data_IF_562767864102
#
_entry.id   IF_562767864102
#
_cell.length_a   1.000
_cell.length_b   1.000
_cell.length_c   1.000
_cell.angle_alpha   90.00
_cell.angle_beta   90.00
_cell.angle_gamma   90.00
#
_symmetry.space_group_name_H-M   'P 1'
#
loop_
_entity.id
_entity.type
_entity.pdbx_description
1 polymer ?
#
# COMPACT_ATOMS: atom_id res chain seq x y z
N UNK A 1 1.22 19.44 -3.68
CA UNK A 1 2.11 18.28 -4.07
C UNK A 1 2.24 16.77 -3.05
N UNK A 2 1.71 16.81 -2.12
CA UNK A 2 1.45 15.53 -1.49
C UNK A 2 -0.16 15.11 -1.56
N UNK A 3 -1.37 15.86 -2.38
CA UNK A 3 -2.71 14.99 -2.60
C UNK A 3 -2.53 14.46 -4.01
N UNK A 4 -1.61 15.34 -4.89
CA UNK A 4 -0.86 14.68 -6.24
C UNK A 4 -0.16 12.83 -6.09
N UNK A 5 0.52 13.02 -5.18
CA UNK A 5 1.41 12.29 -4.64
C UNK A 5 0.58 10.85 -4.10
N UNK A 6 -0.28 11.35 -3.22
CA UNK A 6 -1.32 10.57 -2.79
C UNK A 6 -2.03 9.74 -3.70
N UNK A 7 -2.77 10.47 -4.57
CA UNK A 7 -2.96 10.35 -5.82
C UNK A 7 -2.55 9.59 -6.79
N UNK A 8 -1.31 9.37 -6.81
CA UNK A 8 -0.72 8.49 -7.46
C UNK A 8 -0.44 7.03 -7.02
N UNK A 9 -0.13 7.17 -5.77
CA UNK A 9 0.01 6.12 -4.75
C UNK A 9 -1.35 4.99 -5.04
N UNK A 10 -2.38 5.90 -5.38
CA UNK A 10 -3.79 5.05 -4.97
C UNK A 10 -3.99 4.85 -6.78
N UNK A 11 -4.09 5.38 -7.63
CA UNK A 11 -3.86 5.05 -8.96
C UNK A 11 -3.55 3.87 -8.94
N UNK A 12 -1.79 3.37 -8.33
CA UNK A 12 -1.02 2.32 -8.23
C UNK A 12 -1.42 1.30 -7.47
N UNK A 13 -2.05 1.65 -6.18
CA UNK A 13 -2.32 0.71 -5.46
C UNK A 13 -4.03 -0.54 -6.28
N UNK A 14 -5.18 0.68 -6.96
CA UNK A 14 -6.16 0.30 -7.87
C UNK A 14 -5.52 -0.62 -8.84
N UNK A 15 -4.77 0.04 -9.56
CA UNK A 15 -4.25 -0.71 -10.91
C UNK A 15 -3.22 -2.27 -10.57
N UNK A 16 -2.79 -2.34 -9.50
CA UNK A 16 -1.66 -3.32 -8.89
C UNK A 16 -3.00 -4.18 -8.99
N UNK A 17 -4.02 -4.11 -7.73
CA UNK A 17 -4.99 -4.85 -6.75
C UNK A 17 -5.68 -5.47 -8.34
N UNK A 18 -6.27 -4.70 -9.11
CA UNK A 18 -6.72 -4.62 -10.42
C UNK A 18 -6.09 -6.05 -11.13
N UNK A 19 -4.72 -6.11 -11.64
CA UNK A 19 -4.25 -6.44 -12.34
C UNK A 19 -3.95 -7.98 -11.42
N UNK A 20 -3.51 -8.06 -10.11
CA UNK A 20 -3.32 -9.25 -9.14
C UNK A 20 -5.04 -9.94 -9.45
N UNK A 21 -6.35 -9.37 -9.25
CA UNK A 21 -7.24 -10.17 -9.31
C UNK A 21 -7.77 -10.78 -10.78
N UNK A 22 -6.95 -10.24 -11.71
CA UNK A 22 -7.22 -10.90 -13.04
C UNK A 22 -6.17 -11.83 -13.47
N UNK A 23 -4.89 -11.48 -13.11
CA UNK A 23 -4.00 -12.27 -13.74
C UNK A 23 -2.73 -12.30 -12.16
N UNK A 24 -3.16 -13.09 -11.05
CA UNK A 24 -2.41 -13.22 -10.19
C UNK A 24 -1.28 -14.52 -10.68
N UNK A 25 -0.65 -14.99 -11.09
CA UNK A 25 0.31 -15.94 -11.70
C UNK A 25 1.74 -14.94 -11.99
N UNK A 26 0.82 -13.92 -13.26
CA UNK A 26 1.67 -12.50 -13.59
C UNK A 26 2.53 -11.83 -12.72
N UNK A 27 1.75 -11.40 -11.90
CA UNK A 27 2.27 -10.35 -10.58
C UNK A 27 3.11 -11.77 -9.79
N UNK A 28 2.78 -12.76 -9.48
CA UNK A 28 4.04 -13.75 -8.52
C UNK A 28 4.88 -13.46 -9.40
N UNK A 29 5.30 -14.00 -10.58
CA UNK A 29 6.34 -14.36 -11.55
C UNK A 29 6.89 -12.88 -11.56
N UNK A 30 5.91 -11.84 -11.71
CA UNK A 30 6.83 -9.77 -11.99
C UNK A 30 7.59 -9.82 -10.41
N UNK A 31 7.08 -9.98 -9.19
CA UNK A 31 7.46 -9.84 -7.75
C UNK A 31 8.79 -10.87 -7.73
N UNK A 32 8.47 -11.69 -8.52
CA UNK A 32 9.89 -12.96 -8.01
C UNK A 32 11.44 -11.98 -9.17
N UNK A 33 11.09 -11.59 -10.13
CA UNK A 33 11.78 -11.37 -10.91
C UNK A 33 12.40 -10.55 -10.31
N UNK A 34 11.45 -9.41 -10.07
CA UNK A 34 11.94 -8.16 -9.76
C UNK A 34 12.81 -8.08 -8.06
N UNK A 35 12.46 -9.53 -7.20
CA UNK A 35 13.53 -9.51 -6.17
C UNK A 35 14.70 -10.69 -6.34
N UNK A 36 14.76 -10.80 -8.16
CA UNK A 36 15.85 -11.24 -8.51
C UNK A 36 16.10 -13.28 -7.94
N UNK A 37 15.11 -13.04 -7.79
CA UNK A 37 14.21 -14.69 -7.24
C UNK A 37 14.24 -15.60 -8.58
N UNK A 38 14.51 -16.93 -8.54
CA UNK A 38 13.98 -18.28 -9.70
C UNK A 38 12.13 -18.10 -9.93
N UNK A 39 12.09 -18.11 -10.96
CA UNK A 39 11.15 -18.17 -11.67
C UNK A 39 10.12 -19.14 -10.86
N UNK A 40 8.68 -18.71 -10.54
CA UNK A 40 8.06 -20.14 -9.40
C UNK A 40 7.43 -20.93 -10.98
N UNK A 41 7.88 -22.40 -10.83
CA UNK A 41 7.01 -23.42 -11.25
C UNK A 41 6.28 -24.46 -10.59
N UNK A 42 5.62 -23.57 -9.20
CA UNK A 42 4.06 -24.19 -9.07
C UNK A 42 2.87 -24.19 -9.68
N UNK A 43 1.84 -24.66 -9.21
CA UNK A 43 0.34 -24.58 -9.36
C UNK A 43 -0.04 -24.28 -8.40
N UNK A 44 -0.49 -22.91 -8.21
CA UNK A 44 -1.20 -22.58 -7.26
C UNK A 44 -2.42 -23.15 -7.44
N UNK A 45 -3.02 -23.64 -6.11
CA UNK A 45 -4.29 -24.15 -5.52
C UNK A 45 -5.79 -23.43 -6.14
N UNK A 46 -6.54 -23.88 -6.17
CA UNK A 46 -7.87 -22.94 -6.65
C UNK A 46 -7.96 -22.22 -4.90
N UNK A 47 -7.64 -22.63 -3.61
CA UNK A 47 -7.69 -21.70 -2.72
C UNK A 47 -6.80 -20.88 -2.75
N UNK A 48 -5.87 -21.18 -2.54
CA UNK A 48 -4.56 -19.75 -2.78
C UNK A 48 -4.66 -19.23 -3.86
N UNK A 49 -5.50 -19.50 -4.91
CA UNK A 49 -5.97 -18.09 -5.60
C UNK A 49 -7.22 -17.08 -5.58
N UNK A 50 -8.01 -17.90 -4.54
CA UNK A 50 -8.79 -17.42 -3.70
C UNK A 50 -8.44 -16.24 -2.66
N UNK A 51 -7.42 -16.78 -2.26
CA UNK A 51 -6.72 -15.79 -1.11
C UNK A 51 -6.50 -14.51 -1.75
N UNK A 52 -5.12 -14.60 -2.77
CA UNK A 52 -4.79 -13.79 -3.56
C UNK A 52 -5.46 -12.71 -4.37
N UNK A 53 -6.56 -13.35 -4.61
CA UNK A 53 -7.91 -12.58 -5.12
C UNK A 53 -8.42 -11.67 -3.84
N UNK A 54 -8.42 -12.56 -2.64
CA UNK A 54 -9.15 -11.32 -1.41
C UNK A 54 -8.48 -10.46 -1.05
N UNK A 55 -6.74 -10.54 -0.90
CA UNK A 55 -5.83 -9.61 -0.84
C UNK A 55 -5.51 -8.71 -2.09
N UNK A 56 -5.90 -9.19 -3.40
CA UNK A 56 -6.12 -8.00 -4.39
C UNK A 56 -7.36 -6.93 -4.14
N UNK A 57 -8.36 -7.66 -3.69
CA UNK A 57 -9.67 -6.92 -3.33
C UNK A 57 -9.31 -5.66 -2.62
N UNK A 58 -8.53 -6.34 -1.09
CA UNK A 58 -8.14 -5.47 -0.24
C UNK A 58 -6.99 -4.15 -0.63
N UNK A 59 -6.12 -4.59 -1.81
CA UNK A 59 -5.26 -3.66 -1.90
C UNK A 59 -5.86 -2.70 -3.22
N UNK A 60 -6.92 -2.88 -3.73
CA UNK A 60 -7.45 -2.54 -4.67
C UNK A 60 -8.35 -1.41 -4.04
N UNK A 61 -8.88 -1.52 -2.56
CA UNK A 61 -9.80 -0.76 -1.82
C UNK A 61 -9.25 0.42 -0.78
N UNK A 62 -7.89 -0.36 -0.45
CA UNK A 62 -6.74 0.81 -0.27
C UNK A 62 -6.77 2.30 -1.03
N UNK A 63 -6.46 1.85 -2.14
CA UNK A 63 -6.49 2.84 -3.37
C UNK A 63 -7.81 3.67 -3.25
N UNK A 64 -9.12 3.15 -3.10
CA UNK A 64 -10.36 3.81 -3.72
C UNK A 64 -10.14 4.52 -2.34
N UNK A 65 -10.05 4.25 -1.12
CA UNK A 65 -10.14 4.90 0.22
C UNK A 65 -9.11 5.90 0.03
N UNK A 66 -8.08 5.91 -0.01
CA UNK A 66 -6.92 7.01 -0.15
C UNK A 66 -7.84 7.93 -1.16
N UNK A 67 -7.73 7.43 -2.60
CA UNK A 67 -8.77 8.69 -3.11
C UNK A 67 -10.00 9.12 -2.86
N UNK A 68 -10.78 8.76 -2.12
CA UNK A 68 -12.03 9.40 -1.71
C UNK A 68 -11.22 10.65 -0.69
N UNK A 69 -10.63 9.62 0.42
CA UNK A 69 -10.25 10.72 1.60
C UNK A 69 -9.78 11.88 0.81
N UNK A 70 -9.29 11.97 -0.27
CA UNK A 70 -8.46 13.39 -0.83
C UNK A 70 -9.52 14.28 -1.57
N UNK A 71 -10.60 13.87 -1.44
CA UNK A 71 -11.63 14.87 -1.89
C UNK A 71 -12.61 15.02 -0.65
N UNK A 72 -12.88 14.77 0.54
CA UNK A 72 -13.49 14.57 1.59
C UNK A 72 -13.54 14.88 3.01
N UNK A 73 -13.44 15.87 3.59
CA UNK A 73 -12.68 15.92 5.28
C UNK A 73 -13.41 14.97 5.96
N UNK A 74 -14.60 14.15 6.25
CA UNK A 74 -15.41 13.45 6.83
C UNK A 74 -13.98 12.13 6.23
N UNK A 75 -14.20 11.78 5.13
CA UNK A 75 -13.26 10.47 4.85
C UNK A 75 -11.49 10.89 5.46
N UNK A 76 -11.50 12.05 5.78
CA UNK A 76 -9.79 12.00 6.12
C UNK A 76 -9.37 11.10 7.22
N UNK A 77 -10.09 11.09 8.64
CA UNK A 77 -10.08 10.31 9.25
C UNK A 77 -9.60 8.37 9.19
N UNK A 78 -10.12 8.29 8.04
CA UNK A 78 -9.83 6.66 7.53
C UNK A 78 -8.30 6.83 7.26
N UNK A 79 -7.56 7.92 6.66
CA UNK A 79 -6.49 7.93 6.87
C UNK A 79 -5.34 7.64 7.72
N UNK A 80 -5.51 8.50 8.96
CA UNK A 80 -4.27 7.90 9.62
C UNK A 80 -4.02 6.59 10.68
N UNK A 81 -5.50 5.99 10.56
CA UNK A 81 -5.22 4.27 10.81
C UNK A 81 -4.24 3.55 9.47
N UNK A 82 -4.91 3.96 8.29
CA UNK A 82 -3.80 3.35 7.19
C UNK A 82 -2.70 3.93 6.90
N UNK A 83 -2.33 5.09 7.79
CA UNK A 83 -0.50 5.32 7.85
C UNK A 83 -0.06 4.18 8.86
N UNK A 84 -0.54 4.09 9.91
CA UNK A 84 -0.14 3.03 10.62
C UNK A 84 -0.28 1.42 10.12
N UNK A 85 -0.92 1.33 9.69
CA UNK A 85 -0.37 0.09 8.79
C UNK A 85 0.19 -0.17 7.50
N UNK A 86 0.74 0.99 7.01
CA UNK A 86 1.89 1.21 5.88
C UNK A 86 3.13 1.25 6.87
N UNK A 87 2.86 1.92 8.07
CA UNK A 87 4.07 1.95 8.59
C UNK A 87 4.55 0.97 9.73
N UNK A 88 3.56 -0.08 9.90
CA UNK A 88 3.72 -1.56 10.16
C UNK A 88 4.76 -2.07 9.51
N UNK A 89 3.63 -2.33 7.91
CA UNK A 89 4.48 -3.36 7.61
C UNK A 89 5.98 -2.41 6.74
N UNK A 90 6.04 -0.83 6.58
CA UNK A 90 7.54 -1.33 6.57
C UNK A 90 8.53 -0.86 7.74
N UNK A 91 7.97 -1.30 8.75
CA UNK A 91 8.83 -1.79 10.28
C UNK A 91 9.45 -3.18 9.97
N UNK A 92 7.74 -3.95 9.70
CA UNK A 92 7.91 -5.41 9.43
C UNK A 92 9.21 -5.99 8.45
N UNK A 93 9.79 -5.14 7.07
CA UNK A 93 10.35 -5.33 5.92
C UNK A 93 12.04 -4.38 6.54
N UNK A 94 11.77 -3.66 7.27
CA UNK A 94 13.01 -3.60 7.50
C UNK A 94 13.21 -4.70 8.29
N UNK A 95 13.00 -4.63 9.59
CA UNK A 95 13.29 -5.42 11.00
C UNK A 95 13.84 -6.99 10.41
N UNK A 96 13.20 -7.53 9.17
CA UNK A 96 13.45 -8.95 8.25
C UNK A 96 15.01 -8.47 7.86
N UNK A 97 15.09 -7.36 7.42
CA UNK A 97 16.77 -7.12 6.38
C UNK A 97 17.71 -7.22 8.12
N UNK A 98 16.73 -7.35 9.40
CA UNK A 98 18.43 -7.38 10.24
C UNK A 98 17.97 -8.62 10.66
N UNK A 99 16.95 -9.08 10.57
CA UNK A 99 17.21 -10.71 11.07
C UNK A 99 17.79 -11.53 10.41
N UNK A 100 17.25 -11.46 9.80
CA UNK A 100 17.59 -12.48 8.14
C UNK A 100 19.34 -12.22 7.39
N UNK A 101 19.84 -11.44 8.53
CA UNK A 101 21.53 -11.61 8.30
C UNK A 101 21.91 -11.21 6.79
N UNK A 102 20.97 -10.51 5.34
CA UNK A 102 21.06 -10.37 4.22
C UNK A 102 20.55 -8.97 4.00
N UNK A 103 21.03 -8.50 2.93
CA UNK A 103 20.43 -7.43 2.54
C UNK A 103 19.75 -8.02 1.33
N UNK A 104 18.27 -7.39 0.66
CA UNK A 104 17.78 -7.27 -0.13
C UNK A 104 17.59 -5.86 -0.43
N UNK A 105 17.86 -5.60 -2.11
CA UNK A 105 17.72 -3.67 -2.28
C UNK A 105 16.43 -3.52 -2.33
N UNK A 106 15.31 -4.99 -2.77
CA UNK A 106 13.45 -5.18 -2.64
C UNK A 106 13.29 -4.49 -1.65
N UNK A 107 13.64 -5.78 -0.55
CA UNK A 107 13.01 -5.08 0.68
C UNK A 107 13.53 -3.76 1.37
N UNK A 108 14.29 -3.50 0.96
CA UNK A 108 14.61 -2.06 1.52
C UNK A 108 14.14 -0.96 0.71
N UNK A 109 13.86 -1.22 -0.55
CA UNK A 109 13.14 -0.01 -1.18
C UNK A 109 12.33 0.28 -1.00
N UNK A 110 11.17 -1.15 -0.97
CA UNK A 110 9.48 -1.73 -0.80
C UNK A 110 9.27 -0.85 0.62
N UNK A 111 10.49 -1.24 1.43
CA UNK A 111 10.33 -0.89 3.05
C UNK A 111 10.41 0.78 3.21
N UNK A 112 11.21 1.47 2.28
CA UNK A 112 11.02 3.16 2.03
C UNK A 112 10.09 3.78 1.36
N UNK A 113 9.44 2.93 0.24
CA UNK A 113 8.24 4.01 -0.28
C UNK A 113 7.08 3.29 0.74
N UNK A 114 6.68 2.27 1.41
CA UNK A 114 5.99 2.33 2.21
C UNK A 114 6.05 3.04 3.80
N UNK A 115 6.73 3.07 3.75
CA UNK A 115 7.39 4.62 5.49
C UNK A 115 6.89 6.02 4.86
N UNK A 116 7.46 6.09 3.32
CA UNK A 116 6.75 7.61 2.60
C UNK A 116 5.32 7.25 1.99
N UNK A 117 4.57 6.59 1.99
CA UNK A 117 3.13 6.41 2.23
C UNK A 117 2.67 6.80 3.23
N UNK A 118 3.24 5.81 4.47
CA UNK A 118 2.52 6.20 5.73
C UNK A 118 2.53 7.80 6.53
N UNK A 119 3.60 8.03 5.45
CA UNK A 119 4.39 9.73 6.13
C UNK A 119 3.31 10.45 5.47
N UNK A 120 2.75 10.21 3.97
CA UNK A 120 2.19 11.19 2.90
C UNK A 120 0.88 11.08 3.46
N UNK A 121 0.44 9.67 4.05
CA UNK A 121 -1.15 9.75 4.70
C UNK A 121 -1.16 10.43 5.90
N UNK A 122 -0.44 10.54 6.79
CA UNK A 122 -0.48 11.20 8.09
C UNK A 122 -0.42 12.01 8.41
N UNK A 123 0.78 13.15 7.26
CA UNK A 123 0.38 14.51 7.09
C UNK A 123 -0.72 15.01 6.49
N UNK A 124 -1.13 14.30 5.59
CA UNK A 124 -2.52 14.78 4.79
C UNK A 124 -3.49 14.58 5.59
N UNK A 125 -3.97 13.37 6.59
CA UNK A 125 -4.93 13.36 7.31
C UNK A 125 -4.62 14.12 8.37
N UNK A 126 -3.51 14.80 9.09
CA UNK A 126 -4.07 15.82 10.02
C UNK A 126 -4.21 17.03 9.86
N UNK A 127 -3.79 17.52 8.12
CA UNK A 127 -3.75 18.76 7.49
C UNK A 127 -5.34 19.10 7.63
N UNK A 128 -6.07 18.01 6.62
CA UNK A 128 -7.45 17.94 6.61
C UNK A 128 -8.32 18.26 8.01
N UNK A 129 -7.78 17.30 9.05
CA UNK A 129 -8.55 16.99 10.22
C UNK A 129 -8.56 18.66 10.60
N UNK A 130 -7.67 19.06 10.95
CA UNK A 130 -7.08 20.64 11.00
C UNK A 130 -8.02 21.50 10.32
N UNK A 131 -7.77 21.48 9.44
CA UNK A 131 -9.00 22.64 8.67
C UNK A 131 -10.73 22.24 8.84
N UNK A 132 -11.15 21.13 8.96
CA UNK A 132 -12.71 20.44 9.61
C UNK A 132 -12.61 21.37 10.96
N UNK A 133 -11.67 21.03 11.82
CA UNK A 133 -11.88 22.10 13.36
C UNK A 133 -12.04 23.65 13.06
N UNK A 134 -11.30 24.18 12.48
CA UNK A 134 -11.14 25.85 11.81
C UNK A 134 -12.62 25.68 11.16
N UNK A 135 -13.14 25.12 10.34
CA UNK A 135 -14.83 25.20 9.51
C UNK A 135 -15.39 25.14 10.74
N UNK A 136 -15.73 23.98 11.91
CA UNK A 136 -16.01 24.25 12.97
C UNK A 136 -16.42 25.01 13.77
N UNK A 137 -15.61 26.14 14.15
CA UNK A 137 -14.92 26.74 15.19
C UNK A 137 -15.64 28.29 14.99
N UNK A 138 -16.53 28.43 13.21
CA UNK A 138 -16.80 29.99 12.52
C UNK A 138 -18.27 29.39 12.53
#
# INVERSE_FOLDING_TARGET
MIRNLLAVIAVINIGGGVWMLVDPQGVISWVLEVQGSGAYEGELSLASLGELRAVSGLITMLGVVILRALWSLEFAAWLQPLAWCFLGISLARLSSLLLEGGFSPYTFGMGLIEATTAWLLGIHSQRQLLALEEEDDE
#
